data_IF_681846337131
#
_entry.id   IF_681846337131
#
_cell.length_a   1.000
_cell.length_b   1.000
_cell.length_c   1.000
_cell.angle_alpha   90.00
_cell.angle_beta   90.00
_cell.angle_gamma   90.00
#
_symmetry.space_group_name_H-M   'P 1'
#
loop_
_entity.id
_entity.type
_entity.pdbx_description
1 polymer ?
#
# COMPACT_ATOMS: atom_id res chain seq x y z
N UNK A 1 8.04 -30.35 -14.32
CA UNK A 1 7.20 -29.51 -15.39
C UNK A 1 6.19 -29.97 -15.05
N UNK A 2 4.85 -29.13 -15.02
CA UNK A 2 3.60 -28.79 -14.73
C UNK A 2 3.31 -28.00 -15.42
N UNK A 3 2.48 -28.13 -16.47
CA UNK A 3 2.02 -27.34 -17.80
C UNK A 3 1.11 -25.76 -16.57
N UNK A 4 1.67 -24.67 -16.74
CA UNK A 4 0.94 -23.67 -16.71
C UNK A 4 -0.03 -23.34 -17.64
N UNK A 5 -1.42 -23.51 -16.87
CA UNK A 5 -2.02 -23.63 -17.67
C UNK A 5 -2.45 -21.97 -18.42
N UNK A 6 -2.33 -21.88 -19.53
CA UNK A 6 -2.67 -20.77 -20.24
C UNK A 6 -3.87 -20.13 -19.62
N UNK A 7 -3.83 -18.84 -18.95
CA UNK A 7 -4.87 -17.54 -19.32
C UNK A 7 -5.37 -17.65 -20.57
N UNK A 8 -7.32 -18.44 -20.38
CA UNK A 8 -7.76 -17.91 -21.56
C UNK A 8 -7.97 -16.66 -21.97
N UNK A 9 -7.98 -16.15 -23.24
CA UNK A 9 -7.90 -14.34 -23.39
C UNK A 9 -9.01 -13.70 -23.06
N UNK A 10 -8.83 -13.27 -21.97
CA UNK A 10 -9.82 -11.93 -21.51
C UNK A 10 -10.25 -10.91 -22.67
N UNK A 11 -10.94 -11.11 -23.70
CA UNK A 11 -11.15 -9.87 -24.61
C UNK A 11 -11.82 -9.02 -24.07
N UNK A 12 -11.80 -8.00 -23.90
CA UNK A 12 -12.48 -6.58 -23.55
C UNK A 12 -13.33 -5.94 -24.81
N UNK A 13 -14.30 -5.09 -24.47
CA UNK A 13 -15.33 -4.49 -25.45
C UNK A 13 -14.57 -4.01 -26.85
N UNK A 14 -14.85 -4.34 -28.15
CA UNK A 14 -13.94 -4.72 -29.05
C UNK A 14 -12.64 -5.13 -29.89
N UNK A 15 -12.67 -6.20 -28.74
CA UNK A 15 -11.58 -7.11 -28.89
C UNK A 15 -10.41 -6.82 -28.62
N UNK A 16 -10.02 -5.80 -27.69
CA UNK A 16 -8.64 -5.23 -27.29
C UNK A 16 -8.50 -5.87 -26.20
N UNK A 17 -7.41 -6.04 -25.68
CA UNK A 17 -6.58 -7.07 -24.73
C UNK A 17 -7.01 -6.15 -23.55
N UNK A 18 -7.80 -6.89 -22.42
CA UNK A 18 -8.12 -6.34 -20.95
C UNK A 18 -7.34 -6.70 -19.82
N UNK A 19 -7.02 -5.68 -19.15
CA UNK A 19 -5.20 -6.08 -17.85
C UNK A 19 -6.62 -5.99 -16.27
N UNK A 20 -6.37 -6.59 -15.62
CA UNK A 20 -7.01 -6.65 -14.61
C UNK A 20 -6.03 -5.75 -13.61
N UNK A 21 -6.53 -4.77 -12.74
CA UNK A 21 -5.57 -3.89 -11.76
C UNK A 21 -6.36 -4.30 -10.62
N UNK A 22 -5.64 -4.49 -9.54
CA UNK A 22 -5.97 -4.25 -8.07
C UNK A 22 -4.92 -3.58 -7.17
N UNK A 23 -5.40 -2.75 -6.66
CA UNK A 23 -4.84 -1.72 -5.40
C UNK A 23 -5.96 -1.12 -4.32
N UNK A 24 -5.00 -1.25 -3.55
CA UNK A 24 -5.87 -0.87 -2.24
C UNK A 24 -6.35 0.50 -1.85
N UNK A 25 -7.65 1.11 -1.21
CA UNK A 25 -7.42 2.36 -1.22
C UNK A 25 -6.22 3.07 0.05
N UNK A 26 -5.12 3.97 -0.89
CA UNK A 26 -4.52 4.89 -0.52
C UNK A 26 -4.85 5.91 -0.10
N UNK A 27 -6.12 6.53 -0.84
CA UNK A 27 -6.56 7.76 -0.31
C UNK A 27 -8.45 7.83 -0.81
N UNK A 28 -9.12 8.58 -0.06
CA UNK A 28 -10.73 8.58 -0.41
C UNK A 28 -10.95 9.10 -2.13
N UNK A 29 -9.58 9.39 -2.49
CA UNK A 29 -10.00 10.07 -3.99
C UNK A 29 -9.16 9.31 -4.98
N UNK A 30 -8.47 7.64 -4.92
CA UNK A 30 -8.30 7.01 -6.04
C UNK A 30 -8.37 6.87 -6.95
N UNK A 31 -9.69 6.39 -7.34
CA UNK A 31 -10.63 6.22 -8.24
C UNK A 31 -10.55 7.38 -9.30
N UNK A 32 -10.32 8.88 -8.31
CA UNK A 32 -10.22 10.07 -9.93
C UNK A 32 -9.01 10.01 -10.25
N UNK A 33 -7.88 10.14 -8.84
CA UNK A 33 -6.14 10.03 -9.59
C UNK A 33 -5.97 8.97 -10.69
N UNK A 34 -6.31 8.01 -10.22
CA UNK A 34 -5.81 6.44 -11.24
C UNK A 34 -6.51 7.02 -12.85
N UNK A 35 -7.75 7.14 -12.87
CA UNK A 35 -8.44 7.33 -14.02
C UNK A 35 -7.98 7.84 -15.16
N UNK A 36 -6.96 8.89 -14.88
CA UNK A 36 -6.30 9.79 -16.36
C UNK A 36 -5.42 9.43 -16.27
N UNK A 37 -4.82 8.48 -15.70
CA UNK A 37 -3.62 7.46 -15.97
C UNK A 37 -3.71 6.80 -16.97
N UNK A 38 -4.75 5.67 -16.19
CA UNK A 38 -5.62 4.79 -17.03
C UNK A 38 -6.57 4.90 -18.41
N UNK A 39 -6.96 6.07 -18.96
CA UNK A 39 -7.56 6.43 -19.71
C UNK A 39 -6.25 6.40 -21.11
N UNK A 40 -5.09 7.11 -20.86
CA UNK A 40 -3.81 7.45 -21.67
C UNK A 40 -3.68 5.90 -21.91
N UNK A 41 -2.80 5.28 -20.84
CA UNK A 41 -2.68 4.14 -20.88
C UNK A 41 -3.12 3.18 -22.27
N UNK A 42 -4.47 3.05 -21.69
CA UNK A 42 -5.31 2.30 -22.49
C UNK A 42 -5.37 2.96 -23.94
N UNK A 43 -5.52 4.35 -24.24
CA UNK A 43 -5.19 4.62 -25.63
C UNK A 43 -4.18 5.12 -26.11
N UNK A 44 -2.81 4.78 -25.72
CA UNK A 44 -1.76 4.58 -25.93
C UNK A 44 -1.17 2.82 -26.28
N UNK A 45 -1.74 1.97 -25.57
CA UNK A 45 -1.62 0.64 -25.57
C UNK A 45 -2.64 0.01 -26.36
N UNK A 46 -3.24 0.14 -26.35
CA UNK A 46 -5.09 0.05 -26.92
C UNK A 46 -5.58 -1.16 -26.86
N UNK A 47 -5.85 -0.92 -25.38
CA UNK A 47 -6.13 -1.99 -24.26
C UNK A 47 -6.98 -1.21 -23.31
N UNK A 48 -8.00 -2.00 -22.31
CA UNK A 48 -8.51 -1.80 -21.43
C UNK A 48 -8.76 -2.21 -19.91
N UNK A 49 -8.69 -1.17 -18.91
CA UNK A 49 -8.04 -1.44 -17.88
C UNK A 49 -9.60 -1.58 -16.79
N UNK A 50 -9.42 -2.75 -16.34
CA UNK A 50 -10.45 -3.16 -14.99
C UNK A 50 -9.77 -2.94 -13.84
N UNK A 51 -10.08 -1.71 -13.10
CA UNK A 51 -9.34 -1.13 -11.95
C UNK A 51 -10.37 -1.56 -10.98
N UNK A 52 -9.93 -2.64 -9.95
CA UNK A 52 -10.89 -2.98 -8.99
C UNK A 52 -10.05 -2.19 -7.37
N UNK A 53 -10.33 -1.31 -6.54
CA UNK A 53 -10.02 -1.77 -5.16
C UNK A 53 -10.97 -2.13 -4.39
N UNK A 54 -9.51 -3.29 -3.95
CA UNK A 54 -9.84 -3.99 -2.91
C UNK A 54 -9.87 -3.64 -1.28
N UNK A 55 -10.48 -3.42 -0.28
CA UNK A 55 -10.20 -3.09 1.14
C UNK A 55 -8.90 -3.77 1.96
N UNK A 56 -8.85 -2.89 2.82
CA UNK A 56 -7.76 -3.28 3.38
C UNK A 56 -8.01 -4.89 4.52
N UNK A 57 -9.03 -4.50 4.89
CA UNK A 57 -9.31 -5.73 6.28
C UNK A 57 -8.84 -7.09 5.55
N UNK A 58 -8.78 -7.58 4.55
CA UNK A 58 -8.86 -9.18 3.88
C UNK A 58 -7.60 -9.30 2.95
N UNK A 59 -7.32 -7.95 2.36
CA UNK A 59 -6.18 -7.55 1.30
C UNK A 59 -5.52 -8.97 0.97
N UNK A 60 -4.11 -9.06 1.84
CA UNK A 60 -3.56 -10.55 1.84
C UNK A 60 -3.89 -11.85 1.47
N UNK A 61 -5.35 -11.86 2.20
CA UNK A 61 -6.17 -13.13 1.95
C UNK A 61 -6.80 -13.67 0.78
N UNK A 62 -7.18 -12.29 0.18
CA UNK A 62 -7.81 -12.22 -1.25
C UNK A 62 -7.10 -12.50 -2.29
N UNK A 63 -5.88 -11.92 -2.26
CA UNK A 63 -4.56 -12.15 -2.66
C UNK A 63 -4.31 -13.83 -3.07
N UNK A 64 -3.72 -14.32 -2.06
CA UNK A 64 -3.53 -15.73 -1.85
C UNK A 64 -4.49 -16.24 -2.21
N UNK A 65 -6.20 -16.47 -2.03
CA UNK A 65 -7.15 -16.93 -2.67
C UNK A 65 -7.14 -17.12 -3.92
N UNK A 66 -7.10 -16.27 -4.22
CA UNK A 66 -7.29 -15.35 -5.87
C UNK A 66 -6.54 -15.91 -6.89
N UNK A 67 -4.98 -15.90 -6.46
CA UNK A 67 -3.81 -15.93 -7.06
C UNK A 67 -3.46 -18.03 -7.32
N UNK A 68 -4.10 -18.52 -5.88
CA UNK A 68 -4.12 -19.61 -6.11
C UNK A 68 -5.06 -20.63 -7.08
N UNK A 69 -6.18 -19.48 -7.11
CA UNK A 69 -7.60 -20.06 -8.01
C UNK A 69 -6.94 -19.67 -9.54
N UNK A 70 -5.71 -19.60 -9.53
CA UNK A 70 -5.41 -18.54 -11.03
C UNK A 70 -6.46 -17.71 -11.70
N UNK A 71 -7.19 -16.65 -10.72
CA UNK A 71 -7.74 -15.65 -10.64
C UNK A 71 -7.02 -14.07 -9.89
N UNK A 72 -5.70 -14.48 -10.29
CA UNK A 72 -5.63 -13.34 -9.39
C UNK A 72 -5.26 -12.09 -10.54
N UNK A 73 -4.65 -10.99 -10.01
CA UNK A 73 -4.97 -9.46 -11.59
C UNK A 73 -3.49 -9.92 -12.13
N UNK A 74 -3.26 -9.32 -13.51
CA UNK A 74 -2.33 -8.91 -14.19
C UNK A 74 -1.25 -8.23 -13.29
N UNK A 75 -1.71 -6.63 -12.44
CA UNK A 75 -1.11 -5.59 -11.79
C UNK A 75 -1.50 -5.61 -10.45
N UNK A 76 -0.92 -5.79 -9.76
CA UNK A 76 -1.48 -5.90 -8.22
C UNK A 76 -0.62 -5.35 -7.42
N UNK A 77 -1.17 -3.98 -6.07
CA UNK A 77 -0.52 -3.25 -5.45
C UNK A 77 -0.40 -4.52 -4.31
N UNK A 78 0.89 -4.30 -3.90
CA UNK A 78 1.08 -5.55 -2.78
C UNK A 78 2.06 -4.64 -1.61
N UNK A 79 2.19 -5.17 -0.32
CA UNK A 79 2.96 -4.78 0.61
C UNK A 79 4.27 -5.24 0.27
N UNK A 80 5.12 -4.84 0.57
CA UNK A 80 6.49 -5.10 0.74
C UNK A 80 6.54 -6.87 1.38
N UNK A 81 5.82 -6.79 2.46
CA UNK A 81 6.01 -8.08 3.23
C UNK A 81 5.29 -9.06 2.96
N UNK A 82 4.52 -9.39 1.66
CA UNK A 82 3.73 -10.34 0.90
C UNK A 82 4.51 -10.60 -0.08
N UNK A 83 5.68 -9.96 -0.70
CA UNK A 83 6.31 -10.09 -2.12
C UNK A 83 6.71 -11.89 -1.78
N UNK A 84 7.40 -12.15 -0.58
CA UNK A 84 8.17 -13.10 -0.36
C UNK A 84 7.36 -15.00 -0.70
N UNK A 85 6.39 -14.63 -0.28
CA UNK A 85 5.07 -15.46 -0.40
C UNK A 85 4.63 -16.29 -1.54
N UNK A 86 4.39 -14.41 -2.75
CA UNK A 86 4.38 -14.50 -3.91
C UNK A 86 5.24 -14.83 -5.37
N UNK A 87 6.72 -14.94 -4.28
CA UNK A 87 7.75 -15.24 -5.15
C UNK A 87 7.72 -16.48 -4.98
N UNK A 88 7.87 -16.97 -3.90
CA UNK A 88 8.40 -18.97 -3.71
C UNK A 88 7.58 -19.44 -4.32
N UNK A 89 5.83 -18.98 -4.59
CA UNK A 89 4.82 -19.20 -5.26
C UNK A 89 5.08 -19.44 -6.68
N UNK A 90 6.22 -18.15 -7.52
CA UNK A 90 6.11 -17.94 -8.77
C UNK A 90 5.05 -16.98 -9.54
N UNK A 91 4.21 -16.78 -8.27
CA UNK A 91 2.97 -15.81 -9.09
C UNK A 91 3.06 -14.68 -9.15
N UNK A 92 4.29 -13.60 -9.10
CA UNK A 92 4.87 -12.60 -9.43
C UNK A 92 6.10 -12.83 -10.23
N UNK A 93 6.12 -11.65 -11.61
CA UNK A 93 7.14 -11.68 -12.27
C UNK A 93 8.48 -11.01 -12.35
N UNK A 94 9.95 -11.72 -12.32
CA UNK A 94 10.97 -10.86 -11.86
C UNK A 94 11.14 -9.57 -13.41
N UNK A 95 11.06 -8.54 -12.93
CA UNK A 95 10.57 -7.27 -13.73
C UNK A 95 12.33 -6.97 -14.06
N UNK A 96 13.39 -7.30 -13.34
CA UNK A 96 14.27 -7.04 -14.16
C UNK A 96 14.85 -6.69 -15.03
N UNK A 97 14.56 -8.01 -15.94
CA UNK A 97 15.07 -7.64 -17.30
C UNK A 97 14.34 -6.29 -18.35
N UNK A 98 12.86 -6.37 -17.96
CA UNK A 98 12.27 -5.30 -18.46
C UNK A 98 12.84 -4.16 -17.76
N UNK A 99 13.06 -3.56 -16.96
CA UNK A 99 13.92 -2.64 -16.50
C UNK A 99 15.19 -2.28 -17.43
N UNK A 100 16.34 -3.35 -17.31
CA UNK A 100 17.46 -3.44 -18.16
C UNK A 100 17.31 -2.97 -19.53
N UNK A 101 15.97 -3.45 -20.27
CA UNK A 101 15.79 -3.41 -21.52
C UNK A 101 14.66 -2.04 -21.56
N UNK A 102 14.37 -1.60 -21.38
CA UNK A 102 13.68 -0.15 -20.90
C UNK A 102 15.09 0.65 -20.71
N UNK A 103 15.28 0.91 -19.62
CA UNK A 103 16.49 1.74 -20.02
C UNK A 103 16.20 2.65 -18.61
N UNK A 104 14.82 2.14 -17.69
CA UNK A 104 13.71 2.79 -16.76
C UNK A 104 14.64 2.90 -15.31
N UNK A 105 15.50 2.44 -15.06
CA UNK A 105 15.78 2.43 -13.65
C UNK A 105 15.77 3.73 -12.75
N UNK A 106 16.39 4.42 -13.46
CA UNK A 106 17.04 5.66 -12.93
C UNK A 106 15.53 6.46 -12.79
N UNK A 107 14.04 6.35 -13.04
CA UNK A 107 12.67 6.94 -12.93
C UNK A 107 12.58 6.48 -11.22
N UNK A 108 13.09 5.93 -10.79
CA UNK A 108 12.44 5.01 -9.41
C UNK A 108 13.75 5.68 -8.53
N UNK A 109 13.08 6.42 -7.21
CA UNK A 109 13.94 6.65 -6.32
C UNK A 109 14.03 5.33 -5.47
N UNK A 110 13.55 4.71 -5.02
CA UNK A 110 13.82 4.08 -4.02
C UNK A 110 13.62 1.97 -4.76
N UNK A 111 14.40 1.92 -6.04
CA UNK A 111 14.18 0.84 -6.69
C UNK A 111 15.29 0.00 -6.32
N UNK A 112 16.47 0.48 -5.42
CA UNK A 112 17.24 -0.33 -4.96
C UNK A 112 16.87 -1.04 -3.44
N UNK A 113 15.92 -0.92 -2.97
CA UNK A 113 15.33 -1.23 -1.99
C UNK A 113 14.11 -1.82 -2.28
N UNK A 114 13.76 -2.06 -3.17
CA UNK A 114 12.56 -3.08 -3.81
C UNK A 114 13.14 -4.59 -4.46
N UNK A 115 14.37 -4.15 -4.26
CA UNK A 115 15.38 -5.80 -4.26
C UNK A 115 15.17 -6.50 -3.26
N UNK A 116 14.38 -8.02 -3.53
CA UNK A 116 14.29 -8.75 -2.80
C UNK A 116 14.30 -9.99 -4.01
N UNK A 117 15.08 -11.27 -3.12
CA UNK A 117 15.65 -12.50 -3.59
C UNK A 117 16.08 -12.23 -4.71
N UNK A 118 16.41 -11.49 -4.72
CA UNK A 118 18.17 -11.80 -6.32
C UNK A 118 17.33 -10.97 -7.20
N UNK A 119 16.14 -10.11 -7.37
CA UNK A 119 15.35 -9.54 -8.10
C UNK A 119 14.68 -8.26 -7.94
N UNK A 120 14.20 -7.92 -8.72
CA UNK A 120 12.77 -6.62 -8.89
C UNK A 120 11.37 -7.15 -8.70
N UNK A 121 10.81 -7.26 -7.89
CA UNK A 121 9.14 -8.32 -8.76
C UNK A 121 8.21 -7.25 -8.09
N UNK A 122 7.99 -6.17 -8.23
CA UNK A 122 7.07 -4.90 -7.80
C UNK A 122 8.00 -3.20 -8.06
N UNK A 123 7.16 -2.39 -8.48
CA UNK A 123 7.70 -0.98 -8.79
C UNK A 123 7.44 -0.41 -7.55
N UNK A 124 8.10 0.46 -7.09
CA UNK A 124 8.27 1.46 -5.44
C UNK A 124 6.86 2.92 -6.34
N UNK A 125 5.90 2.70 -6.69
CA UNK A 125 4.72 3.90 -6.59
C UNK A 125 4.48 4.51 -5.61
N UNK A 126 5.24 5.03 -4.20
CA UNK A 126 5.25 5.53 -2.68
C UNK A 126 6.66 5.35 -2.14
N UNK A 127 6.76 6.56 -1.88
CA UNK A 127 8.47 6.67 -1.58
C UNK A 127 8.67 6.67 0.10
N UNK A 128 7.66 6.90 0.75
CA UNK A 128 7.52 6.23 2.02
C UNK A 128 6.39 6.76 3.08
N UNK A 129 5.97 5.82 4.24
CA UNK A 129 4.78 6.41 4.92
C UNK A 129 5.90 6.58 6.51
N UNK A 130 5.75 7.84 6.60
CA UNK A 130 6.40 7.88 7.63
C UNK A 130 5.75 7.83 8.93
N UNK A 131 6.24 7.14 9.82
CA UNK A 131 5.20 7.40 11.17
C UNK A 131 5.45 8.64 11.87
N UNK A 132 4.73 9.81 11.91
CA UNK A 132 5.64 10.87 12.80
C UNK A 132 4.32 11.10 13.87
N UNK A 133 4.94 11.64 14.59
CA UNK A 133 4.27 11.96 16.13
C UNK A 133 3.92 13.30 16.35
N UNK A 134 2.45 13.26 16.22
CA UNK A 134 1.97 14.67 15.91
C UNK A 134 1.48 15.13 17.81
N UNK A 135 1.34 16.26 18.01
CA UNK A 135 1.19 16.46 19.65
C UNK A 135 0.63 18.03 19.36
N UNK A 136 -0.36 18.19 20.30
CA UNK A 136 -1.30 19.14 21.00
C UNK A 136 -0.39 19.79 21.47
N UNK A 137 0.01 21.37 21.02
CA UNK A 137 0.95 22.22 21.97
C UNK A 137 0.16 22.76 22.74
N UNK A 138 -1.39 22.69 22.84
CA UNK A 138 -2.06 23.73 24.26
C UNK A 138 -2.31 22.41 25.41
N UNK A 139 -2.42 21.21 24.93
CA UNK A 139 -1.93 20.40 26.00
C UNK A 139 -0.65 20.13 26.60
N UNK A 140 0.82 20.40 25.84
CA UNK A 140 1.12 20.63 26.65
C UNK A 140 2.04 21.99 27.21
N UNK A 141 1.18 22.97 26.79
CA UNK A 141 2.30 24.19 27.65
C UNK A 141 1.27 24.40 28.99
N UNK A 142 -0.71 23.35 28.81
CA UNK A 142 -1.24 23.62 30.22
C UNK A 142 -0.32 22.40 31.09
N UNK A 143 0.61 21.36 30.64
CA UNK A 143 1.24 20.54 31.72
C UNK A 143 2.59 21.19 31.84
N UNK A 144 3.30 22.12 31.25
CA UNK A 144 4.51 22.32 31.68
C UNK A 144 5.30 21.81 30.89
N UNK A 145 4.95 21.19 30.03
CA UNK A 145 6.05 20.10 29.10
C UNK A 145 6.90 20.71 27.87
N UNK A 146 7.55 19.82 27.40
CA UNK A 146 7.98 20.40 25.68
C UNK A 146 7.87 19.04 25.34
N UNK A 147 7.49 18.91 23.98
CA UNK A 147 7.85 18.22 22.80
C UNK A 147 8.87 16.61 23.46
N UNK A 148 8.43 15.55 23.63
CA UNK A 148 8.88 14.55 24.09
C UNK A 148 10.49 13.84 23.23
N UNK A 149 11.48 14.07 23.91
CA UNK A 149 12.89 13.43 23.52
C UNK A 149 12.83 11.92 23.90
N UNK A 150 12.59 11.46 24.71
CA UNK A 150 12.40 10.89 25.47
C UNK A 150 11.65 9.39 25.52
N UNK A 151 11.45 8.15 25.60
CA UNK A 151 10.48 7.45 25.78
C UNK A 151 9.83 7.29 27.34
N UNK A 152 11.00 7.91 28.14
CA UNK A 152 10.54 8.55 29.57
C UNK A 152 9.84 9.83 29.64
N UNK A 153 10.16 10.94 28.56
CA UNK A 153 9.46 12.00 28.63
C UNK A 153 8.05 11.29 27.99
N UNK A 154 8.19 10.68 26.94
CA UNK A 154 6.64 10.21 25.96
C UNK A 154 5.79 9.98 27.17
N UNK A 155 6.16 8.89 27.68
CA UNK A 155 5.33 7.76 28.47
C UNK A 155 4.77 8.83 30.03
N UNK A 156 5.74 9.84 30.47
CA UNK A 156 5.30 10.62 31.40
C UNK A 156 4.09 11.65 30.72
N UNK A 157 4.52 11.93 30.00
CA UNK A 157 3.49 13.20 29.21
C UNK A 157 2.46 12.52 28.74
N UNK A 158 2.11 11.39 28.44
CA UNK A 158 1.18 10.79 28.28
C UNK A 158 0.12 10.11 29.12
N UNK A 159 0.82 10.05 30.83
CA UNK A 159 -0.24 10.13 32.00
C UNK A 159 -0.53 11.07 32.09
N UNK A 160 0.58 12.19 32.52
CA UNK A 160 0.11 13.66 32.71
C UNK A 160 -1.12 14.23 31.88
N UNK A 161 -1.24 13.55 30.63
CA UNK A 161 -1.98 14.34 29.81
C UNK A 161 -3.28 12.84 29.86
N UNK A 162 -3.75 12.35 30.20
CA UNK A 162 -4.55 11.18 30.33
C UNK A 162 -5.56 11.85 31.66
N UNK A 163 -6.53 12.26 31.66
CA UNK A 163 -7.52 13.07 32.56
C UNK A 163 -8.92 13.30 32.41
N UNK A 164 -9.79 13.40 32.92
CA UNK A 164 -10.95 13.55 33.09
C UNK A 164 -10.86 14.98 33.25
N UNK A 165 -11.36 15.79 32.22
CA UNK A 165 -11.60 16.95 32.11
C UNK A 165 -12.65 18.13 32.68
N UNK A 166 -14.21 17.41 32.98
CA UNK A 166 -15.02 18.27 33.30
C UNK A 166 -15.28 17.40 34.56
N UNK A 167 -15.04 16.24 35.38
CA UNK A 167 -14.80 15.94 36.31
C UNK A 167 -16.18 14.77 36.32
N UNK A 168 -17.00 14.34 35.52
CA UNK A 168 -18.10 13.06 35.33
C UNK A 168 -17.50 12.07 35.84
N UNK A 169 -16.41 11.88 36.15
CA UNK A 169 -15.51 10.31 36.17
C UNK A 169 -15.36 9.70 35.50
N UNK A 170 -15.56 10.55 33.86
CA UNK A 170 -14.88 9.34 32.69
C UNK A 170 -13.64 10.43 31.92
N UNK A 171 -12.82 9.34 31.70
CA UNK A 171 -11.55 10.26 30.86
C UNK A 171 -12.14 10.43 29.60
N UNK A 172 -12.07 11.77 29.11
CA UNK A 172 -12.19 12.50 28.12
C UNK A 172 -10.86 12.95 27.27
N UNK A 173 -10.12 12.91 28.02
CA UNK A 173 -8.70 13.67 26.71
C UNK A 173 -7.36 12.53 27.64
N UNK A 174 -6.61 11.43 26.49
CA UNK A 174 -5.95 10.57 26.45
C UNK A 174 -4.50 10.97 25.85
N UNK A 175 -3.88 10.93 26.83
CA UNK A 175 -2.06 11.22 26.52
C UNK A 175 -1.41 10.43 25.18
N UNK A 176 -2.14 9.62 24.35
CA UNK A 176 -1.77 8.78 23.42
C UNK A 176 -3.06 8.56 22.40
N UNK A 177 -3.46 8.87 20.96
CA UNK A 177 -4.23 7.69 19.85
C UNK A 177 -3.17 7.78 19.26
N UNK A 178 -3.32 6.18 19.19
CA UNK A 178 -3.18 5.73 17.70
C UNK A 178 -3.85 5.52 17.10
N UNK A 179 -4.50 6.07 15.67
CA UNK A 179 -5.08 5.15 14.70
C UNK A 179 -4.26 4.77 13.79
N UNK A 180 -4.83 3.47 14.48
CA UNK A 180 -5.21 1.82 13.63
C UNK A 180 -6.10 1.75 13.28
N UNK A 181 -6.98 2.20 12.86
CA UNK A 181 -8.66 1.97 12.82
C UNK A 181 -8.55 0.32 12.47
N UNK A 182 -9.29 -0.72 13.16
CA UNK A 182 -9.85 -1.91 13.02
C UNK A 182 -11.16 -1.48 13.63
#
# INVERSE_FOLDING_TARGET
MQDVQKKEDSKGKEGKEKLVVWSAPLTDHDADAWKPIFEKFEKENNCEIEFQIVPWDNYAEKYATAISAGEGPDIGYMYAEMFPQFIEMGAVEDLTPYLEKSGTSDNYLYLDDAKMMGGIYGLPIEAANPGVLYYNKDILEKLGEKPPKTWDDFKRICEKATKDTDGDGKIDQWGLAQGLGF
#
